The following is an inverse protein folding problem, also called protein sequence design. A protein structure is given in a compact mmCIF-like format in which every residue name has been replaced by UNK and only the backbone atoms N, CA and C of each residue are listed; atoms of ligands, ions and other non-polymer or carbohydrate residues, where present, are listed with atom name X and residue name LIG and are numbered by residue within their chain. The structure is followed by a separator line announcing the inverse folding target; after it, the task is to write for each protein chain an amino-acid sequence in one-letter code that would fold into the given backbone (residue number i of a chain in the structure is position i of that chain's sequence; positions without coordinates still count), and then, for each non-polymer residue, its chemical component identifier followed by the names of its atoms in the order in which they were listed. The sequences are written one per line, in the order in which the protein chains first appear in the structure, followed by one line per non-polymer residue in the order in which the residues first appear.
data_IF_582496538066
#
_entry.id   IF_582496538066
#
_cell.length_a   1.000
_cell.length_b   1.000
_cell.length_c   1.000
_cell.angle_alpha   90.00
_cell.angle_beta   90.00
_cell.angle_gamma   90.00
#
_symmetry.space_group_name_H-M   'P 1'
#
loop_
_entity.id
_entity.type
_entity.pdbx_description
1 polymer ?
#
# COMPACT_ATOMS: atom_id res chain seq x y z
N UNK A 1 -34.27 12.28 3.19
CA UNK A 1 -33.22 11.91 4.66
C UNK A 1 -31.98 10.67 4.39
N UNK A 2 -30.77 11.06 4.37
CA UNK A 2 -29.83 10.05 4.18
C UNK A 2 -29.80 8.54 5.01
N UNK A 3 -29.11 7.61 5.10
CA UNK A 3 -28.72 6.43 6.18
C UNK A 3 -27.35 6.33 6.28
N UNK A 4 -26.68 6.51 7.20
CA UNK A 4 -25.49 5.67 6.79
C UNK A 4 -25.21 5.02 7.49
N UNK A 5 -24.17 3.54 7.30
CA UNK A 5 -23.92 2.42 8.03
C UNK A 5 -22.36 2.45 8.39
N UNK A 6 -21.40 2.87 9.06
CA UNK A 6 -20.41 2.64 9.68
C UNK A 6 -20.13 1.47 10.59
N UNK A 7 -18.75 0.95 10.24
CA UNK A 7 -18.19 -0.30 10.56
C UNK A 7 -17.06 -0.40 11.59
N UNK A 8 -16.16 1.01 11.91
CA UNK A 8 -15.02 1.15 12.45
C UNK A 8 -15.03 2.47 13.10
N UNK A 9 -14.52 2.92 14.12
CA UNK A 9 -14.34 3.93 15.17
C UNK A 9 -13.63 5.14 13.82
N UNK A 10 -13.12 4.84 13.26
CA UNK A 10 -12.08 5.88 12.48
C UNK A 10 -13.24 6.05 11.47
N UNK A 11 -14.38 5.16 10.66
CA UNK A 11 -15.25 5.69 9.98
C UNK A 11 -16.12 6.70 10.39
N UNK A 12 -16.58 6.45 11.69
CA UNK A 12 -17.95 7.07 12.59
C UNK A 12 -16.94 8.69 12.77
N UNK A 13 -15.81 8.85 12.98
CA UNK A 13 -14.90 10.11 13.26
C UNK A 13 -15.02 11.05 11.91
N UNK A 14 -14.31 10.08 10.72
CA UNK A 14 -14.41 10.80 9.39
C UNK A 14 -15.63 11.16 8.94
N UNK A 15 -16.78 10.48 9.54
CA UNK A 15 -18.35 10.59 8.92
C UNK A 15 -19.22 11.87 9.64
N UNK A 16 -18.59 12.48 10.91
CA UNK A 16 -19.18 13.16 11.60
C UNK A 16 -18.48 14.87 11.81
N UNK A 17 -17.39 14.55 10.97
CA UNK A 17 -16.23 15.57 10.52
C UNK A 17 -16.94 16.78 9.58
N UNK A 18 -17.07 15.74 8.41
CA UNK A 18 -17.30 15.64 6.60
C UNK A 18 -19.41 16.03 7.25
N UNK A 19 -19.81 15.60 7.98
CA UNK A 19 -21.34 16.31 8.07
C UNK A 19 -21.29 17.31 8.76
N UNK A 20 -20.05 17.77 9.77
CA UNK A 20 -19.81 19.22 10.58
C UNK A 20 -19.40 20.41 9.26
N UNK A 21 -18.80 19.69 8.17
CA UNK A 21 -18.11 20.60 7.50
C UNK A 21 -19.57 21.34 6.36
N UNK A 22 -20.04 20.32 6.32
CA UNK A 22 -21.75 20.25 5.31
C UNK A 22 -21.96 21.31 6.06
N UNK A 23 -22.41 22.06 7.42
CA UNK A 23 -23.17 23.07 8.50
C UNK A 23 -24.39 22.16 8.96
N UNK A 24 -24.30 20.44 9.29
CA UNK A 24 -24.99 19.49 9.27
C UNK A 24 -24.66 19.25 11.40
N UNK A 25 -25.81 19.93 12.20
CA UNK A 25 -25.52 20.24 13.35
C UNK A 25 -26.05 18.64 13.76
N UNK A 26 -25.28 17.88 15.30
CA UNK A 26 -25.76 17.19 16.20
C UNK A 26 -27.02 17.80 16.80
N UNK A 27 -27.99 16.79 16.94
CA UNK A 27 -29.39 17.43 17.34
C UNK A 27 -29.33 17.22 19.21
N UNK A 28 -27.87 16.16 19.50
CA UNK A 28 -27.60 15.96 20.99
C UNK A 28 -26.83 16.91 21.93
N UNK A 29 -26.11 17.87 20.60
CA UNK A 29 -24.67 18.70 21.28
C UNK A 29 -23.67 17.92 21.87
N UNK A 30 -23.55 16.52 21.51
CA UNK A 30 -22.99 15.72 22.53
C UNK A 30 -22.96 14.17 21.24
N UNK A 31 -21.76 14.32 20.71
CA UNK A 31 -20.63 13.15 19.52
C UNK A 31 -20.82 11.96 20.71
N UNK A 32 -21.51 10.89 20.50
CA UNK A 32 -20.95 9.81 21.19
C UNK A 32 -19.55 9.26 21.35
N UNK A 33 -19.07 9.52 22.44
CA UNK A 33 -17.56 9.70 22.60
C UNK A 33 -16.60 8.21 22.42
N UNK A 34 -17.32 7.44 22.12
CA UNK A 34 -17.07 6.16 21.64
C UNK A 34 -18.26 5.31 20.50
N UNK A 35 -17.88 4.65 19.48
CA UNK A 35 -18.40 3.85 18.57
C UNK A 35 -18.61 3.06 19.04
N UNK A 36 -20.19 2.41 19.07
CA UNK A 36 -20.83 1.12 19.41
C UNK A 36 -21.07 0.32 17.82
N UNK A 37 -20.60 -1.27 17.79
CA UNK A 37 -20.71 -1.82 16.75
C UNK A 37 -22.40 -1.64 16.38
N UNK A 38 -22.76 -1.65 14.95
CA UNK A 38 -23.64 -1.30 13.97
C UNK A 38 -24.29 -0.14 14.25
N UNK A 39 -23.29 1.20 14.67
CA UNK A 39 -23.62 2.18 14.91
C UNK A 39 -24.27 2.77 13.16
N UNK A 40 -25.34 3.41 12.89
CA UNK A 40 -25.79 3.73 11.97
C UNK A 40 -26.33 5.51 12.06
N UNK A 41 -25.77 6.59 11.19
CA UNK A 41 -26.50 7.88 11.37
C UNK A 41 -26.97 8.32 10.51
N UNK A 42 -28.34 8.50 11.13
CA UNK A 42 -29.23 9.44 10.16
C UNK A 42 -29.58 10.51 9.95
N UNK A 43 -29.46 11.41 8.91
CA UNK A 43 -29.15 12.58 8.55
C UNK A 43 -30.82 13.14 7.71
N UNK A 44 -31.62 14.03 8.44
CA UNK A 44 -32.39 14.50 8.37
C UNK A 44 -32.17 15.95 7.99
N UNK A 45 -32.85 16.42 6.03
CA UNK A 45 -32.98 17.24 5.68
C UNK A 45 -33.99 18.27 6.19
N UNK A 46 -34.93 19.57 6.56
CA UNK A 46 -35.98 19.66 6.88
C UNK A 46 -36.40 20.17 5.74
N UNK A 47 -37.76 19.99 5.33
CA UNK A 47 -38.58 20.54 4.22
C UNK A 47 -39.87 21.21 5.24
N UNK A 48 -39.77 22.54 5.63
CA UNK A 48 -40.74 23.29 6.48
C UNK A 48 -40.43 24.16 6.93
N UNK A 49 -41.08 25.70 6.63
CA UNK A 49 -41.01 26.76 6.74
C UNK A 49 -40.58 27.40 8.33
N UNK A 50 -39.94 26.56 9.07
CA UNK A 50 -39.74 27.22 10.68
C UNK A 50 -38.46 27.46 9.99
N UNK A 51 -37.73 28.62 10.25
CA UNK A 51 -36.60 29.39 9.84
C UNK A 51 -35.72 29.39 11.48
N UNK A 52 -35.16 28.39 12.21
CA UNK A 52 -33.95 28.32 12.64
C UNK A 52 -33.23 27.30 12.96
N UNK A 53 -33.70 26.42 12.44
CA UNK A 53 -32.59 25.43 12.63
C UNK A 53 -32.40 24.82 11.61
N UNK A 54 -30.85 24.05 11.69
CA UNK A 54 -30.04 23.60 9.92
C UNK A 54 -30.11 22.20 9.85
N UNK A 55 -29.62 21.91 8.80
CA UNK A 55 -29.49 20.28 8.93
C UNK A 55 -29.38 19.54 10.10
N UNK A 56 -30.07 18.38 10.61
CA UNK A 56 -29.79 17.73 11.69
C UNK A 56 -29.44 16.08 11.73
N UNK A 57 -28.65 15.67 12.97
CA UNK A 57 -27.96 14.56 12.37
C UNK A 57 -28.91 13.61 13.72
N UNK A 58 -28.99 12.44 13.56
CA UNK A 58 -29.59 11.35 14.73
C UNK A 58 -29.11 10.45 14.78
N UNK A 59 -28.66 9.18 15.83
CA UNK A 59 -27.90 8.46 16.39
C UNK A 59 -28.90 7.01 16.03
N UNK A 60 -28.86 5.52 15.72
CA UNK A 60 -29.54 4.73 16.04
C UNK A 60 -28.51 3.25 15.80
N UNK A 61 -29.32 2.25 16.25
CA UNK A 61 -28.26 0.76 15.70
C UNK A 61 -28.98 0.44 14.29
N UNK A 62 -28.27 -0.17 13.57
CA UNK A 62 -28.47 -1.00 12.26
C UNK A 62 -29.99 -1.58 11.95
N UNK A 63 -30.65 -2.83 13.48
CA UNK A 63 -31.44 -3.32 13.67
C UNK A 63 -32.49 -2.32 13.68
N UNK A 64 -32.74 -1.30 14.36
CA UNK A 64 -33.59 -0.23 15.06
C UNK A 64 -33.47 0.57 13.56
N UNK A 65 -32.60 0.84 12.81
CA UNK A 65 -32.85 1.35 11.68
C UNK A 65 -34.14 0.58 10.07
N UNK A 66 -33.24 -0.60 10.04
CA UNK A 66 -33.90 -1.30 9.19
C UNK A 66 -35.78 -1.51 9.54
N UNK A 67 -35.91 -1.52 10.54
CA UNK A 67 -37.32 -1.85 11.04
C UNK A 67 -38.33 -0.74 10.88
N UNK A 68 -36.96 0.39 11.16
CA UNK A 68 -38.32 1.71 10.78
C UNK A 68 -38.03 2.60 9.71
N UNK A 69 -37.38 2.08 8.82
CA UNK A 69 -37.52 3.08 6.88
C UNK A 69 -37.02 2.15 6.14
N UNK A 70 -38.07 1.78 5.87
CA UNK A 70 -37.50 1.45 4.29
C UNK A 70 -36.93 2.92 3.51
N UNK A 71 -35.35 2.95 3.53
CA UNK A 71 -34.65 3.57 2.90
C UNK A 71 -33.18 2.64 2.78
N UNK A 72 -32.76 2.95 1.65
CA UNK A 72 -31.26 2.15 1.25
C UNK A 72 -30.48 2.90 2.45
N UNK A 73 -29.67 1.93 3.05
CA UNK A 73 -28.79 1.97 3.88
C UNK A 73 -27.09 2.41 3.22
N UNK A 74 -26.73 3.57 2.93
CA UNK A 74 -25.45 3.88 2.53
C UNK A 74 -24.49 3.10 3.55
N UNK A 75 -23.54 2.26 2.76
CA UNK A 75 -22.31 1.85 4.05
C UNK A 75 -20.97 3.24 3.69
N UNK A 76 -20.95 3.71 4.73
CA UNK A 76 -19.94 4.54 4.61
C UNK A 76 -18.36 4.31 5.04
N UNK A 77 -17.24 4.18 4.28
CA UNK A 77 -15.94 3.87 4.60
C UNK A 77 -15.51 5.51 4.38
N UNK A 78 -14.51 5.42 5.25
CA UNK A 78 -13.72 6.85 5.26
C UNK A 78 -12.72 6.46 3.87
N UNK A 79 -12.54 7.66 3.15
CA UNK A 79 -11.76 7.10 2.14
C UNK A 79 -10.34 7.54 3.07
N UNK A 80 -9.61 6.42 3.05
CA UNK A 80 -8.54 6.02 3.24
C UNK A 80 -7.75 7.34 3.50
N UNK A 81 -7.56 7.24 4.48
CA UNK A 81 -7.31 9.21 4.90
C UNK A 81 -6.73 9.89 4.13
N UNK A 82 -7.38 11.57 3.58
CA UNK A 82 -6.37 11.83 3.71
C UNK A 82 -4.65 12.28 4.26
N UNK A 83 -5.26 11.75 6.12
CA UNK A 83 -3.89 11.67 6.62
C UNK A 83 -2.71 11.52 6.17
N UNK A 84 -2.97 10.21 5.25
CA UNK A 84 -1.99 9.36 4.70
C UNK A 84 -1.12 9.33 3.23
N UNK A 85 -1.79 10.47 2.70
CA UNK A 85 -1.11 10.80 1.78
C UNK A 85 -0.23 12.21 2.53
N UNK A 86 1.19 11.94 1.85
CA UNK A 86 2.44 12.87 2.10
C UNK A 86 1.95 13.99 1.38
N UNK A 87 1.15 14.73 1.97
CA UNK A 87 1.07 16.23 2.10
C UNK A 87 2.40 17.52 2.29
N UNK A 88 2.69 18.28 2.06
CA UNK A 88 3.93 19.17 2.06
C UNK A 88 3.70 19.52 3.50
N UNK A 89 2.67 19.92 4.27
CA UNK A 89 2.13 20.25 5.66
C UNK A 89 3.00 18.84 6.80
N UNK A 90 2.41 17.45 6.61
CA UNK A 90 2.73 16.57 7.04
C UNK A 90 4.24 16.24 7.06
N UNK A 91 5.12 16.16 5.78
CA UNK A 91 6.51 15.77 5.77
C UNK A 91 7.50 17.08 6.43
N UNK A 92 6.73 18.27 6.37
CA UNK A 92 7.62 19.29 6.98
C UNK A 92 7.38 19.45 8.44
N UNK A 93 6.49 18.33 8.71
CA UNK A 93 6.24 18.03 10.02
C UNK A 93 7.11 16.99 10.52
N UNK A 94 7.68 15.72 9.61
CA UNK A 94 8.25 14.74 10.22
C UNK A 94 10.04 15.12 9.76
N UNK A 95 10.20 16.17 8.94
CA UNK A 95 11.67 16.63 8.77
C UNK A 95 11.65 17.26 9.63
N UNK A 96 11.28 18.19 10.25
CA UNK A 96 11.22 19.05 11.54
C UNK A 96 11.29 18.23 12.97
N UNK A 97 10.15 16.92 12.79
CA UNK A 97 10.40 16.08 14.05
C UNK A 97 11.85 15.59 13.92
N UNK A 98 11.95 14.72 12.71
CA UNK A 98 13.42 13.79 13.37
C UNK A 98 14.53 14.57 12.69
N UNK A 99 14.70 15.80 12.01
CA UNK A 99 16.27 16.14 11.81
C UNK A 99 16.03 17.93 12.83
N UNK A 100 15.27 17.81 13.88
CA UNK A 100 15.25 19.63 14.68
C UNK A 100 16.84 19.18 15.55
N UNK A 101 17.71 17.79 15.38
CA UNK A 101 18.98 17.76 16.12
C UNK A 101 20.11 16.87 15.45
N UNK A 102 20.77 18.34 14.66
CA UNK A 102 22.26 18.11 14.72
C UNK A 102 23.18 16.73 14.48
N UNK A 103 22.48 15.46 13.65
CA UNK A 103 23.49 14.17 13.15
C UNK A 103 22.79 13.81 11.32
N UNK A 104 22.77 14.12 11.01
CA UNK A 104 22.98 13.43 9.91
C UNK A 104 22.26 14.19 8.34
N UNK A 105 22.95 14.11 7.39
CA UNK A 105 23.16 14.57 5.77
C UNK A 105 21.48 13.55 5.52
N UNK A 106 20.38 14.67 4.90
CA UNK A 106 19.31 13.48 4.22
C UNK A 106 19.84 13.24 3.25
N UNK A 107 19.39 12.10 2.81
CA UNK A 107 20.20 11.61 1.52
C UNK A 107 19.05 12.19 0.30
N UNK A 108 19.58 13.47 -0.34
CA UNK A 108 18.64 14.26 -1.25
C UNK A 108 17.71 15.47 -1.03
N UNK A 109 17.73 15.96 -1.40
CA UNK A 109 16.72 17.37 -0.71
C UNK A 109 15.07 16.92 -1.00
N UNK A 110 14.56 15.69 -0.08
CA UNK A 110 13.46 15.05 0.09
C UNK A 110 12.20 16.16 0.03
N UNK A 111 12.21 17.49 0.38
CA UNK A 111 11.60 18.67 0.97
C UNK A 111 11.26 19.41 -0.90
N UNK A 112 12.47 19.78 -1.53
CA UNK A 112 12.51 19.65 -3.12
C UNK A 112 11.46 18.68 -3.77
N UNK A 113 12.16 17.41 -3.71
CA UNK A 113 11.48 15.96 -4.67
C UNK A 113 9.63 16.61 -4.49
N UNK A 114 9.48 16.38 -3.26
CA UNK A 114 8.17 16.41 -3.04
C UNK A 114 7.45 17.32 -3.60
N UNK A 115 8.15 18.81 -3.36
CA UNK A 115 7.21 19.96 -3.70
C UNK A 115 7.29 19.88 -5.33
N UNK A 116 8.59 18.91 -6.01
CA UNK A 116 8.04 18.91 -7.67
C UNK A 116 7.51 17.61 -7.61
N UNK A 117 6.55 16.73 -7.07
CA UNK A 117 5.95 15.74 -7.12
C UNK A 117 4.91 16.57 -7.79
N UNK A 118 4.12 15.20 -9.20
CA UNK A 118 2.99 15.83 -9.41
C UNK A 118 1.88 14.88 -8.41
N UNK A 119 0.46 15.21 -8.41
CA UNK A 119 -0.35 14.62 -7.62
C UNK A 119 -1.29 13.73 -8.67
N UNK A 120 -0.46 13.17 -9.64
CA UNK A 120 -0.79 12.04 -10.82
C UNK A 120 -0.40 10.78 -10.45
N UNK A 121 -1.73 9.74 -9.99
CA UNK A 121 -1.79 8.79 -9.47
C UNK A 121 -1.07 7.52 -10.44
N UNK A 122 0.26 7.79 -10.96
CA UNK A 122 1.46 6.60 -11.22
C UNK A 122 2.09 5.68 -9.94
N UNK A 123 1.57 4.55 -10.40
CA UNK A 123 2.31 3.42 -9.92
C UNK A 123 3.68 3.36 -10.01
N UNK A 124 4.71 3.68 -9.62
CA UNK A 124 5.86 2.83 -10.15
C UNK A 124 6.63 1.93 -9.57
N UNK A 125 7.52 1.34 -10.57
CA UNK A 125 8.40 0.15 -10.46
C UNK A 125 9.38 -0.32 -9.27
N UNK A 126 9.19 -0.47 -8.06
CA UNK A 126 10.24 -1.03 -6.91
C UNK A 126 10.67 -2.42 -7.12
N UNK A 127 11.75 -2.56 -6.37
CA UNK A 127 12.31 -3.88 -6.61
C UNK A 127 11.46 -4.47 -5.40
N UNK A 128 11.52 -6.41 -5.78
CA UNK A 128 11.00 -7.38 -5.03
C UNK A 128 10.93 -7.09 -3.41
N UNK A 129 12.57 -7.02 -2.77
CA UNK A 129 13.07 -6.47 -1.47
C UNK A 129 12.69 -5.17 -0.92
N UNK A 130 12.61 -4.23 -1.51
CA UNK A 130 12.18 -2.78 -1.43
C UNK A 130 10.27 -2.94 -1.07
N UNK A 131 9.59 -3.43 -1.94
CA UNK A 131 8.33 -4.26 -1.55
C UNK A 131 8.30 -5.35 -0.63
N UNK A 132 8.99 -5.98 -0.09
CA UNK A 132 8.89 -6.40 0.94
C UNK A 132 9.31 -5.85 2.03
N UNK A 133 10.18 -5.27 2.30
CA UNK A 133 10.35 -4.16 2.91
C UNK A 133 9.03 -3.27 3.67
N UNK A 134 8.83 -2.58 2.80
CA UNK A 134 7.68 -1.72 2.90
C UNK A 134 6.19 -2.63 3.31
N UNK A 135 6.18 -3.77 2.50
CA UNK A 135 5.00 -3.94 3.20
C UNK A 135 5.05 -4.97 4.77
N UNK A 136 5.99 -5.18 5.46
CA UNK A 136 6.73 -5.94 6.44
C UNK A 136 6.02 -4.05 7.64
N UNK A 137 6.57 -3.36 7.41
CA UNK A 137 6.31 -2.26 8.07
C UNK A 137 4.55 -2.06 7.92
N UNK A 138 3.95 -1.78 6.96
CA UNK A 138 3.03 -1.81 6.78
C UNK A 138 1.77 -2.59 7.50
N UNK A 139 2.28 -3.78 7.52
CA UNK A 139 1.57 -5.41 8.03
C UNK A 139 1.73 -5.41 9.63
N UNK A 140 2.71 -4.63 9.96
CA UNK A 140 2.63 -4.66 11.60
C UNK A 140 1.95 -3.42 12.38
N UNK A 141 0.71 -2.76 11.04
CA UNK A 141 0.15 -1.43 11.55
C UNK A 141 1.03 -0.09 11.31
N UNK A 142 2.57 -0.08 10.47
CA UNK A 142 2.55 0.98 10.24
C UNK A 142 2.17 1.60 9.19
N UNK A 143 2.47 3.17 9.13
CA UNK A 143 2.14 3.72 7.79
C UNK A 143 3.24 4.32 7.00
N UNK A 144 2.62 5.19 5.62
CA UNK A 144 3.95 5.61 5.16
C UNK A 144 4.86 6.13 5.51
N UNK A 145 4.34 7.15 6.10
CA UNK A 145 5.43 7.89 7.05
C UNK A 145 6.26 7.70 7.46
N UNK A 146 6.02 5.68 8.57
CA UNK A 146 6.51 5.46 9.56
C UNK A 146 7.79 5.00 8.36
N UNK A 147 7.30 4.15 7.47
CA UNK A 147 8.47 3.65 6.79
C UNK A 147 9.69 4.82 5.97
N UNK A 148 8.79 6.04 5.81
CA UNK A 148 9.99 7.44 5.10
C UNK A 148 10.68 7.26 6.34
N UNK A 149 10.23 7.20 7.64
CA UNK A 149 10.80 7.83 9.17
C UNK A 149 11.68 6.70 9.15
N UNK A 150 11.86 5.69 9.37
CA UNK A 150 12.87 4.98 9.03
C UNK A 150 14.11 4.37 8.10
N UNK A 151 13.97 5.70 7.40
CA UNK A 151 14.96 5.42 6.47
C UNK A 151 15.91 6.70 6.91
N UNK A 152 15.37 7.21 7.91
CA UNK A 152 15.89 8.74 8.33
C UNK A 152 17.08 8.40 9.13
N UNK A 153 17.87 8.96 9.87
CA UNK A 153 19.57 9.01 9.89
C UNK A 153 19.89 8.36 11.53
N UNK A 154 18.52 8.39 12.18
CA UNK A 154 18.90 7.98 13.58
C UNK A 154 17.95 6.19 13.51
N UNK A 155 17.05 6.19 12.70
CA UNK A 155 16.44 4.86 12.36
C UNK A 155 16.87 3.94 11.43
N UNK A 156 17.83 4.26 10.47
CA UNK A 156 18.24 3.89 9.49
C UNK A 156 19.21 2.66 10.17
N UNK A 157 19.48 2.69 11.18
CA UNK A 157 20.69 1.67 11.80
C UNK A 157 19.77 0.14 12.10
N UNK A 158 18.50 0.48 11.97
CA UNK A 158 17.70 -1.15 12.31
C UNK A 158 17.07 -1.33 10.53
N UNK A 159 17.63 -0.87 9.82
CA UNK A 159 17.22 -0.78 8.22
C UNK A 159 18.59 -1.85 7.72
N UNK A 160 17.74 -2.55 6.60
CA UNK A 160 18.81 -3.00 5.62
C UNK A 160 19.39 -2.05 4.88
N UNK A 161 21.47 -2.54 4.54
CA UNK A 161 21.64 -1.11 4.21
C UNK A 161 21.92 -1.21 2.81
N UNK A 162 21.23 -2.24 2.04
CA UNK A 162 20.69 -2.72 0.65
C UNK A 162 19.51 -1.25 0.36
N UNK A 163 18.57 -1.24 1.66
CA UNK A 163 17.57 -0.49 1.58
C UNK A 163 17.50 0.89 1.07
N UNK A 164 18.73 1.05 2.55
CA UNK A 164 19.16 2.35 2.41
C UNK A 164 20.11 3.23 1.16
N UNK A 165 20.50 2.02 0.54
CA UNK A 165 21.21 2.33 -0.51
C UNK A 165 20.62 2.52 -1.34
N UNK A 166 19.78 2.04 -2.00
CA UNK A 166 18.54 2.21 -3.04
C UNK A 166 17.95 3.43 -2.89
N UNK A 167 17.57 3.56 -1.89
CA UNK A 167 16.39 4.94 -1.44
C UNK A 167 17.40 5.89 -1.46
N UNK A 168 18.62 6.04 -1.42
CA UNK A 168 19.93 7.46 -1.56
C UNK A 168 19.60 7.06 -3.22
N UNK A 169 19.65 6.60 -3.68
CA UNK A 169 19.71 6.84 -5.46
C UNK A 169 18.01 6.84 -5.86
N UNK A 170 17.18 6.46 -5.56
CA UNK A 170 15.70 6.59 -5.97
C UNK A 170 14.97 6.78 -4.72
N UNK A 171 15.32 8.02 -4.03
CA UNK A 171 14.37 8.69 -2.88
C UNK A 171 13.11 9.12 -3.83
N UNK A 172 12.97 9.88 -4.73
CA UNK A 172 11.58 10.09 -5.91
C UNK A 172 10.95 8.83 -6.09
N UNK A 173 11.40 7.86 -6.21
CA UNK A 173 10.55 6.82 -6.40
C UNK A 173 10.42 5.71 -5.16
N UNK A 174 11.15 6.21 -3.83
CA UNK A 174 10.14 5.72 -2.71
C UNK A 174 8.87 6.57 -2.61
N UNK A 175 9.60 8.34 -2.47
CA UNK A 175 8.44 8.73 -2.46
C UNK A 175 6.69 8.86 -3.22
N UNK A 176 6.89 8.47 -4.39
CA UNK A 176 5.67 7.99 -5.44
C UNK A 176 5.52 6.45 -4.63
N UNK A 177 6.06 5.82 -4.55
CA UNK A 177 5.56 4.31 -4.28
C UNK A 177 4.88 4.23 -2.61
N UNK A 178 5.10 5.09 -2.34
CA UNK A 178 4.36 5.49 -0.88
C UNK A 178 3.46 6.21 -0.87
N UNK A 179 3.17 7.12 -1.76
CA UNK A 179 2.36 8.08 -2.01
C UNK A 179 0.67 7.45 -2.91
N UNK A 180 1.23 7.46 -4.18
CA UNK A 180 0.45 6.49 -5.37
C UNK A 180 0.78 5.36 -5.04
N UNK A 181 1.03 4.26 -4.54
CA UNK A 181 1.21 2.81 -4.64
C UNK A 181 2.37 2.46 -5.65
N UNK A 182 2.42 1.23 -5.71
CA UNK A 182 3.77 0.36 -6.51
C UNK A 182 3.28 -0.42 -7.29
N UNK A 183 4.18 -1.20 -8.16
CA UNK A 183 4.30 -2.67 -8.96
C UNK A 183 5.24 -3.24 -8.41
N UNK A 184 5.87 -3.97 -8.50
CA UNK A 184 7.11 -5.03 -7.94
C UNK A 184 7.98 -5.29 -9.65
N UNK A 185 8.97 -4.88 -9.64
CA UNK A 185 9.60 -5.26 -10.43
C UNK A 185 10.10 -6.58 -11.08
N UNK A 186 9.47 -7.03 -12.14
CA UNK A 186 9.33 -8.88 -12.68
C UNK A 186 10.77 -8.65 -12.08
N UNK A 187 10.66 -10.20 -11.56
CA UNK A 187 11.98 -10.96 -11.11
C UNK A 187 12.52 -11.45 -12.27
N UNK A 188 13.95 -10.98 -12.59
CA UNK A 188 14.52 -11.71 -13.54
C UNK A 188 14.84 -12.79 -13.39
N UNK A 189 13.98 -14.15 -14.08
CA UNK A 189 13.85 -15.45 -14.65
C UNK A 189 14.69 -16.23 -15.22
N UNK A 190 15.51 -17.68 -14.78
CA UNK A 190 16.39 -18.04 -15.96
C UNK A 190 15.85 -19.22 -15.33
N UNK A 191 15.98 -19.56 -17.09
CA UNK A 191 16.30 -21.17 -17.42
C UNK A 191 17.85 -21.92 -17.61
N UNK A 192 18.07 -23.24 -17.42
CA UNK A 192 18.76 -23.82 -17.31
C UNK A 192 18.82 -25.21 -18.71
N UNK A 193 19.30 -24.55 -19.69
CA UNK A 193 19.73 -25.63 -20.84
C UNK A 193 20.53 -26.91 -20.80
N UNK A 194 20.14 -27.74 -20.49
CA UNK A 194 20.56 -28.88 -20.09
C UNK A 194 22.12 -29.93 -21.59
N UNK A 195 23.02 -29.03 -21.62
CA UNK A 195 24.01 -29.42 -23.11
C UNK A 195 24.02 -30.37 -23.65
N UNK A 196 23.81 -30.50 -24.49
CA UNK A 196 23.39 -32.07 -25.32
C UNK A 196 22.41 -33.26 -24.88
N UNK A 197 21.57 -32.70 -24.00
CA UNK A 197 19.96 -33.44 -24.28
C UNK A 197 19.22 -32.78 -24.70
N UNK A 198 18.68 -33.16 -26.56
CA UNK A 198 17.76 -32.69 -27.13
C UNK A 198 17.59 -34.51 -27.42
N UNK A 199 15.91 -33.85 -27.51
CA UNK A 199 14.84 -34.82 -27.77
C UNK A 199 14.74 -35.30 -29.66
N UNK A 200 14.38 -36.71 -29.81
CA UNK A 200 14.48 -36.43 -31.63
C UNK A 200 13.95 -35.32 -32.06
N UNK A 201 13.02 -34.63 -31.52
CA UNK A 201 12.33 -33.74 -32.36
C UNK A 201 13.46 -32.84 -32.08
N UNK A 202 14.52 -32.85 -31.66
CA UNK A 202 15.63 -31.46 -31.80
C UNK A 202 15.14 -30.20 -30.55
N UNK A 203 14.03 -31.11 -29.66
CA UNK A 203 13.92 -29.91 -28.71
C UNK A 203 14.88 -30.12 -27.56
N UNK A 204 15.81 -28.75 -27.37
CA UNK A 204 17.04 -28.92 -25.78
C UNK A 204 16.11 -29.28 -24.88
N UNK A 205 16.43 -30.00 -23.57
CA UNK A 205 15.87 -30.47 -22.28
C UNK A 205 16.35 -29.23 -21.54
N UNK A 206 15.72 -28.48 -20.43
CA UNK A 206 15.67 -28.00 -19.55
C UNK A 206 15.68 -28.40 -18.29
N UNK A 207 16.92 -28.18 -17.09
CA UNK A 207 16.23 -28.40 -16.22
C UNK A 207 15.34 -28.39 -15.01
N UNK A 208 14.60 -28.97 -14.51
CA UNK A 208 13.47 -29.04 -13.87
C UNK A 208 13.10 -29.40 -13.20
N UNK A 209 12.87 -28.77 -11.61
CA UNK A 209 12.36 -29.65 -9.94
C UNK A 209 11.00 -29.37 -9.58
N UNK A 210 11.23 -31.08 -9.31
CA UNK A 210 9.75 -31.08 -8.08
C UNK A 210 10.51 -31.18 -7.03
N UNK A 211 10.26 -32.78 -6.59
CA UNK A 211 10.88 -33.12 -4.81
C UNK A 211 13.02 -33.26 -5.23
N UNK A 212 12.74 -33.24 -6.69
CA UNK A 212 14.03 -33.42 -6.86
C UNK A 212 14.83 -32.94 -8.70
N UNK A 213 16.14 -32.86 -8.74
CA UNK A 213 16.49 -32.17 -10.59
C UNK A 213 16.18 -32.96 -11.55
N UNK A 214 15.76 -32.94 -12.50
CA UNK A 214 15.53 -33.85 -13.59
C UNK A 214 15.25 -33.20 -15.17
N UNK A 215 15.81 -33.96 -16.24
CA UNK A 215 15.50 -33.76 -17.03
C UNK A 215 13.96 -33.38 -18.06
N UNK A 216 13.42 -32.18 -18.75
CA UNK A 216 12.53 -32.33 -19.04
C UNK A 216 12.52 -31.71 -20.55
N UNK A 217 11.46 -31.47 -21.29
CA UNK A 217 11.40 -30.57 -21.99
C UNK A 217 10.43 -29.25 -21.21
N UNK A 218 10.67 -27.90 -22.04
CA UNK A 218 10.07 -26.70 -21.58
C UNK A 218 8.58 -27.40 -21.82
N UNK A 219 8.11 -26.97 -20.07
CA UNK A 219 6.55 -26.83 -20.23
C UNK A 219 6.39 -26.14 -18.85
N UNK A 220 5.78 -25.12 -19.05
CA UNK A 220 5.36 -24.10 -18.10
C UNK A 220 4.60 -24.45 -16.73
N UNK A 221 4.00 -25.88 -17.17
CA UNK A 221 3.40 -27.04 -15.79
C UNK A 221 4.80 -27.34 -14.69
N UNK A 222 6.18 -27.09 -15.36
CA UNK A 222 6.97 -27.45 -14.61
C UNK A 222 8.02 -26.58 -13.64
N UNK A 223 8.49 -26.75 -12.96
CA UNK A 223 9.24 -25.61 -11.86
C UNK A 223 10.61 -25.64 -12.99
N UNK A 224 10.56 -24.61 -14.18
CA UNK A 224 11.53 -24.72 -15.47
C UNK A 224 12.50 -23.23 -14.82
N UNK A 225 11.71 -22.77 -14.56
CA UNK A 225 11.88 -20.85 -14.15
C UNK A 225 12.74 -20.70 -12.32
N UNK A 226 14.11 -19.88 -13.19
CA UNK A 226 14.56 -20.26 -11.39
C UNK A 226 14.54 -18.89 -11.37
N UNK A 227 14.48 -18.14 -9.98
CA UNK A 227 15.18 -17.24 -9.53
C UNK A 227 16.80 -16.70 -9.09
N UNK A 228 17.16 -15.67 -9.06
CA UNK A 228 18.44 -15.57 -8.69
C UNK A 228 19.18 -16.29 -7.50
N UNK A 229 18.18 -16.17 -6.45
CA UNK A 229 17.87 -16.66 -5.18
C UNK A 229 17.87 -18.44 -5.59
N UNK A 230 17.53 -18.95 -6.26
CA UNK A 230 16.69 -20.34 -7.13
C UNK A 230 17.92 -20.83 -7.12
N UNK A 231 18.49 -20.35 -7.90
CA UNK A 231 19.98 -20.17 -8.91
C UNK A 231 21.06 -21.18 -7.62
N UNK A 232 20.68 -20.36 -6.69
CA UNK A 232 21.80 -20.35 -5.76
C UNK A 232 22.04 -21.83 -5.22
N UNK A 233 20.60 -22.39 -5.41
CA UNK A 233 20.23 -23.79 -4.58
C UNK A 233 20.65 -24.82 -5.73
N UNK A 234 20.58 -24.52 -7.07
CA UNK A 234 20.86 -25.34 -7.50
C UNK A 234 22.64 -26.06 -7.94
N UNK A 235 22.36 -27.16 -8.01
CA UNK A 235 23.99 -28.22 -7.92
C UNK A 235 24.83 -27.15 -8.81
N UNK A 236 26.06 -27.03 -8.35
CA UNK A 236 27.13 -26.42 -9.12
C UNK A 236 27.52 -26.91 -10.42
N UNK A 237 26.83 -27.80 -10.84
CA UNK A 237 27.45 -28.74 -12.32
C UNK A 237 26.29 -27.48 -13.13
N UNK A 238 24.98 -27.36 -12.85
CA UNK A 238 23.99 -26.94 -13.94
C UNK A 238 24.32 -25.17 -13.46
N UNK A 239 24.58 -24.15 -12.59
CA UNK A 239 24.79 -23.16 -12.63
C UNK A 239 25.56 -22.44 -13.94
N UNK A 240 26.33 -23.08 -14.75
CA UNK A 240 27.25 -22.64 -15.52
C UNK A 240 26.31 -22.11 -17.19
N UNK A 241 25.13 -23.40 -17.31
CA UNK A 241 24.56 -23.28 -18.09
C UNK A 241 23.02 -22.35 -17.99
N UNK A 242 22.86 -21.44 -16.43
CA UNK A 242 21.48 -20.28 -16.51
C UNK A 242 22.20 -19.71 -17.65
N UNK A 243 20.68 -19.35 -18.29
CA UNK A 243 20.49 -18.10 -19.61
C UNK A 243 19.50 -17.39 -18.49
N UNK A 244 19.13 -15.91 -19.14
CA UNK A 244 18.28 -15.40 -18.41
C UNK A 244 16.90 -15.25 -19.50
N UNK A 245 15.60 -15.75 -18.93
CA UNK A 245 14.58 -15.56 -19.91
C UNK A 245 14.60 -14.00 -20.26
N UNK A 246 14.56 -13.82 -21.60
CA UNK A 246 13.99 -12.11 -22.48
C UNK A 246 12.71 -12.31 -22.49
N UNK A 247 12.04 -11.71 -21.49
CA UNK A 247 10.45 -11.39 -21.95
C UNK A 247 10.65 -10.70 -23.12
N UNK A 248 10.53 -11.19 -24.45
CA UNK A 248 9.63 -10.63 -25.54
C UNK A 248 8.45 -9.91 -25.32
N UNK A 249 8.18 -8.45 -25.15
CA UNK A 249 6.98 -7.66 -25.09
C UNK A 249 5.83 -8.15 -26.20
N UNK A 250 5.60 -8.92 -25.51
CA UNK A 250 4.06 -8.63 -26.91
C UNK A 250 2.87 -8.08 -26.44
#
# INVERSE_FOLDING_TARGET
MKIYHTETQADYDALMKKLEAEGIESLSKKYWPTFKTETTVVVRAQSGEKRNCGNRTTYGNLSCVRSRYDIPIIKYKAKADEKMRFTKENIEGLVNKYFDDNVGECPGNLIAEIYAMDDTPEKVVVPKYIAEWIQSYLNEGGTPIDVLGSLMSFHASFVDESVIRWFKKNSETMLKALTNGYTIEPEQLYYIPLPHLETSDGIQQVLSKRDTYFASRPNDKLKQRYTKEELEQVPEIYKPYAKPIEEEEE
#
